data_IF_866096410544
#
_entry.id   IF_866096410544
#
_cell.length_a   1.000
_cell.length_b   1.000
_cell.length_c   1.000
_cell.angle_alpha   90.00
_cell.angle_beta   90.00
_cell.angle_gamma   90.00
#
_symmetry.space_group_name_H-M   'P 1'
#
loop_
_entity.id
_entity.type
_entity.pdbx_description
1 polymer ?
#
# COMPACT_ATOMS: atom_id res chain seq x y z
N UNK A 1 -36.34 6.18 12.04
CA UNK A 1 -36.05 6.17 10.62
C UNK A 1 -36.13 7.57 10.41
N UNK A 2 -34.65 7.82 9.68
CA UNK A 2 -33.99 8.64 8.63
C UNK A 2 -33.00 8.40 8.46
N UNK A 3 -32.84 7.59 7.08
CA UNK A 3 -31.93 7.63 6.29
C UNK A 3 -31.22 8.95 6.21
N UNK A 4 -30.05 9.47 6.64
CA UNK A 4 -28.83 10.14 6.27
C UNK A 4 -27.88 9.45 5.16
N UNK A 5 -28.98 9.82 4.12
CA UNK A 5 -27.18 9.57 3.03
C UNK A 5 -26.09 10.15 2.85
N UNK A 6 -25.38 9.45 3.30
CA UNK A 6 -23.40 10.18 2.64
C UNK A 6 -23.48 9.72 1.31
N UNK A 7 -24.10 10.56 0.77
CA UNK A 7 -23.72 10.68 -0.71
C UNK A 7 -22.84 11.28 -1.17
N UNK A 8 -21.98 11.20 -1.21
CA UNK A 8 -20.59 11.79 -1.44
C UNK A 8 -19.08 10.66 -2.00
N UNK A 9 -19.47 10.33 -3.45
CA UNK A 9 -18.49 9.37 -4.27
C UNK A 9 -18.15 8.26 -4.37
N UNK A 10 -19.39 7.69 -4.23
CA UNK A 10 -19.53 5.79 -4.82
C UNK A 10 -19.17 5.46 -6.27
N UNK A 11 -19.15 6.74 -6.74
CA UNK A 11 -18.93 6.50 -8.26
C UNK A 11 -17.17 6.59 -8.82
N UNK A 12 -16.40 6.71 -7.62
CA UNK A 12 -14.91 6.58 -8.66
C UNK A 12 -14.23 5.59 -8.09
N UNK A 13 -14.21 5.07 -7.29
CA UNK A 13 -13.70 3.64 -6.22
C UNK A 13 -13.93 2.27 -7.27
N UNK A 14 -15.06 2.34 -8.00
CA UNK A 14 -15.49 1.08 -8.89
C UNK A 14 -14.58 1.48 -10.04
N UNK A 15 -14.26 2.53 -10.40
CA UNK A 15 -13.88 2.81 -12.09
C UNK A 15 -12.32 2.54 -11.51
N UNK A 16 -11.76 3.34 -10.56
CA UNK A 16 -10.23 2.98 -10.34
C UNK A 16 -10.14 1.43 -9.67
N UNK A 17 -10.90 0.80 -8.85
CA UNK A 17 -10.72 -0.73 -8.85
C UNK A 17 -10.72 -1.48 -10.38
N UNK A 18 -11.64 -1.27 -11.18
CA UNK A 18 -11.36 -1.87 -12.31
C UNK A 18 -9.84 -1.40 -13.15
N UNK A 19 -9.92 -0.39 -13.40
CA UNK A 19 -8.57 0.00 -13.99
C UNK A 19 -7.26 -0.73 -13.20
N UNK A 20 -6.90 -0.45 -11.79
CA UNK A 20 -6.36 -1.26 -11.14
C UNK A 20 -6.21 -2.80 -11.71
N UNK A 21 -7.24 -3.28 -11.47
CA UNK A 21 -7.49 -4.92 -12.34
C UNK A 21 -6.78 -5.53 -13.16
N UNK A 22 -7.08 -4.68 -14.67
CA UNK A 22 -6.74 -4.26 -15.54
C UNK A 22 -5.01 -4.17 -15.81
N UNK A 23 -4.54 -3.46 -14.73
CA UNK A 23 -3.27 -3.27 -14.87
C UNK A 23 -2.25 -4.11 -14.18
N UNK A 24 -2.61 -4.82 -12.99
CA UNK A 24 -2.23 -5.30 -12.17
C UNK A 24 -2.50 -7.03 -12.41
N UNK A 25 -3.70 -7.49 -13.40
CA UNK A 25 -3.82 -8.60 -13.72
C UNK A 25 -4.62 -9.65 -12.33
N UNK A 26 -4.70 -8.26 -11.42
CA UNK A 26 -5.16 -9.56 -10.22
C UNK A 26 -6.42 -9.23 -9.46
N UNK A 27 -7.28 -10.24 -9.19
CA UNK A 27 -8.58 -10.00 -8.59
C UNK A 27 -8.46 -9.06 -7.09
N UNK A 28 -9.39 -7.99 -6.97
CA UNK A 28 -8.71 -7.33 -5.83
C UNK A 28 -10.43 -7.35 -5.67
N UNK A 29 -10.26 -7.25 -3.73
CA UNK A 29 -11.45 -6.75 -3.12
C UNK A 29 -11.60 -5.66 -2.65
N UNK A 30 -13.17 -4.91 -3.48
CA UNK A 30 -13.33 -3.50 -3.29
C UNK A 30 -13.22 -2.85 -1.93
N UNK A 31 -13.40 -3.91 -0.56
CA UNK A 31 -13.93 -3.02 0.52
C UNK A 31 -11.91 -3.17 0.80
N UNK A 32 -11.04 -4.16 0.50
CA UNK A 32 -9.46 -3.91 0.89
C UNK A 32 -8.92 -2.62 -0.41
N UNK A 33 -9.28 -2.73 -1.49
CA UNK A 33 -8.70 -1.45 -2.13
C UNK A 33 -9.60 -0.08 -1.45
N UNK A 34 -10.57 0.04 -0.96
CA UNK A 34 -10.90 1.28 -0.28
C UNK A 34 -10.73 1.63 0.85
N UNK A 35 -9.91 0.46 1.73
CA UNK A 35 -9.25 0.79 2.88
C UNK A 35 -7.34 1.25 2.50
N UNK A 36 -7.04 0.94 1.49
CA UNK A 36 -5.70 0.93 0.77
C UNK A 36 -5.18 2.23 0.22
N UNK A 37 -6.44 2.76 0.14
CA UNK A 37 -6.27 3.92 -0.63
C UNK A 37 -6.91 5.10 0.79
N UNK A 38 -6.94 4.82 1.57
CA UNK A 38 -7.69 5.48 2.46
C UNK A 38 -6.82 6.39 3.72
N UNK A 39 -6.60 7.13 3.24
CA UNK A 39 -5.37 7.94 4.39
C UNK A 39 -5.90 8.37 5.18
N UNK A 40 -5.02 8.56 6.45
CA UNK A 40 -5.23 8.80 7.99
C UNK A 40 -6.05 10.66 8.56
N UNK A 41 -5.82 11.30 6.94
CA UNK A 41 -6.03 13.03 7.64
C UNK A 41 -7.40 12.64 6.70
N UNK A 42 -7.80 11.45 5.42
CA UNK A 42 -8.93 11.66 4.89
C UNK A 42 -9.87 10.92 5.72
N UNK A 43 -9.54 10.32 6.81
CA UNK A 43 -10.37 9.45 7.39
C UNK A 43 -10.44 10.24 8.60
N UNK A 44 -9.87 10.92 9.40
CA UNK A 44 -9.74 11.82 10.55
C UNK A 44 -11.33 12.71 10.00
N UNK A 45 -10.89 13.49 8.85
CA UNK A 45 -12.22 14.61 8.37
C UNK A 45 -13.82 14.12 8.26
N UNK A 46 -14.13 12.54 7.86
CA UNK A 46 -14.90 11.49 7.41
C UNK A 46 -15.46 10.69 8.84
N UNK A 47 -15.02 11.24 9.88
CA UNK A 47 -16.32 10.61 11.18
C UNK A 47 -14.83 9.08 11.52
N UNK A 48 -13.71 9.33 11.18
CA UNK A 48 -12.99 8.03 11.90
C UNK A 48 -12.72 6.71 11.09
N UNK A 49 -12.69 6.63 10.00
CA UNK A 49 -12.66 5.83 8.64
C UNK A 49 -11.49 5.10 9.15
N UNK A 50 -11.83 3.56 8.63
CA UNK A 50 -10.39 2.83 8.95
C UNK A 50 -9.35 3.47 8.34
N UNK A 51 -8.43 3.24 8.44
CA UNK A 51 -7.07 3.46 6.97
C UNK A 51 -6.39 2.79 7.05
N UNK A 52 -5.01 3.04 6.05
CA UNK A 52 -4.21 2.05 5.53
C UNK A 52 -3.30 1.85 6.32
N UNK A 53 -3.20 2.31 7.54
CA UNK A 53 -1.87 2.37 8.31
C UNK A 53 -1.64 1.14 8.38
N UNK A 54 -2.34 -0.05 8.75
CA UNK A 54 -2.23 -1.49 9.29
C UNK A 54 -1.64 -2.34 7.80
N UNK A 55 -2.07 -1.94 6.35
CA UNK A 55 -2.00 -2.40 5.65
C UNK A 55 -0.63 -1.94 4.94
N UNK A 56 0.01 -0.67 5.40
CA UNK A 56 0.79 0.32 5.25
C UNK A 56 2.39 -0.60 6.00
N UNK A 57 1.67 -0.98 7.30
CA UNK A 57 3.09 -2.09 8.02
C UNK A 57 3.04 -3.13 7.34
N UNK A 58 1.84 -3.77 6.96
CA UNK A 58 2.15 -5.33 6.37
C UNK A 58 2.70 -5.40 5.00
N UNK A 59 2.83 -4.65 4.18
CA UNK A 59 3.66 -4.26 2.72
C UNK A 59 4.93 -3.62 3.15
N UNK A 60 4.95 -3.02 4.17
CA UNK A 60 6.58 -2.91 4.14
C UNK A 60 7.88 -4.10 4.80
N UNK A 61 6.74 -5.00 5.78
CA UNK A 61 7.34 -5.79 5.97
C UNK A 61 7.64 -6.90 4.87
N UNK A 62 6.89 -6.88 3.86
CA UNK A 62 6.99 -7.74 2.84
C UNK A 62 7.58 -7.24 1.68
N UNK A 63 7.59 -5.92 1.66
CA UNK A 63 8.60 -5.65 0.48
C UNK A 63 10.39 -5.52 1.11
N UNK A 64 10.34 -5.42 2.69
CA UNK A 64 11.37 -5.36 3.00
C UNK A 64 12.11 -7.00 3.04
N UNK A 65 11.39 -8.04 3.04
CA UNK A 65 11.98 -9.49 2.98
C UNK A 65 11.78 -9.70 1.54
N UNK A 66 11.58 -8.95 0.17
CA UNK A 66 11.73 -9.51 -1.13
C UNK A 66 13.01 -8.81 -1.77
N UNK A 67 12.86 -7.10 -1.02
CA UNK A 67 14.01 -6.90 -1.44
C UNK A 67 15.67 -7.37 -0.38
N UNK A 68 15.45 -7.49 0.38
CA UNK A 68 16.44 -8.55 0.84
C UNK A 68 16.97 -9.62 0.24
N UNK A 69 15.62 -10.33 -0.14
CA UNK A 69 15.61 -11.71 -0.87
C UNK A 69 16.90 -11.44 -1.97
N UNK A 70 15.88 -10.80 -3.00
CA UNK A 70 16.82 -9.73 -3.87
C UNK A 70 18.36 -9.21 -4.10
N UNK A 71 18.39 -8.56 -3.20
CA UNK A 71 19.86 -8.03 -3.05
C UNK A 71 20.41 -9.61 -2.59
N UNK A 72 20.08 -10.09 -1.38
CA UNK A 72 21.38 -11.63 -1.06
C UNK A 72 20.77 -12.27 -2.86
N UNK A 73 20.26 -12.59 -3.41
CA UNK A 73 20.87 -13.09 -4.79
C UNK A 73 20.91 -12.45 -5.45
N UNK A 74 21.15 -11.33 -6.19
CA UNK A 74 21.82 -10.28 -6.84
C UNK A 74 23.28 -9.93 -6.35
N UNK A 75 23.69 -10.08 -5.48
CA UNK A 75 25.18 -9.96 -4.77
C UNK A 75 25.46 -10.68 -3.89
N UNK A 76 26.15 -11.90 -4.20
CA UNK A 76 26.30 -13.18 -3.09
C UNK A 76 27.59 -12.93 -2.70
N UNK A 77 28.39 -11.96 -3.38
CA UNK A 77 29.64 -11.88 -2.69
C UNK A 77 30.17 -10.58 -1.59
N UNK A 78 28.53 -9.62 -1.57
CA UNK A 78 28.95 -8.51 -0.85
C UNK A 78 28.12 -8.97 1.24
N UNK A 79 29.26 -8.69 1.28
CA UNK A 79 28.89 -8.41 3.23
C UNK A 79 27.33 -7.99 3.36
N UNK A 80 27.09 -8.30 4.76
CA UNK A 80 25.69 -7.94 5.26
C UNK A 80 25.99 -6.16 5.22
N UNK A 81 26.81 -5.82 6.07
CA UNK A 81 26.77 -4.36 5.99
C UNK A 81 26.65 -3.41 4.87
N UNK A 82 27.23 -3.94 3.88
CA UNK A 82 26.70 -3.19 2.63
C UNK A 82 25.03 -3.69 2.03
N UNK A 83 24.75 -4.50 1.76
CA UNK A 83 23.54 -5.11 1.59
C UNK A 83 22.12 -4.52 2.02
N UNK A 84 22.84 -4.14 3.31
CA UNK A 84 21.80 -3.54 4.48
C UNK A 84 22.05 -1.83 3.79
N UNK A 85 22.85 -1.09 3.38
CA UNK A 85 23.08 0.01 3.31
C UNK A 85 22.63 0.08 1.84
N UNK A 86 22.04 -1.09 0.77
CA UNK A 86 21.36 -0.81 -0.33
C UNK A 86 20.19 -1.35 -0.59
N UNK A 87 19.77 -1.84 0.87
CA UNK A 87 18.34 -2.18 1.60
C UNK A 87 17.75 -0.82 1.63
N UNK A 88 18.52 -0.11 2.45
CA UNK A 88 17.84 1.79 3.35
C UNK A 88 17.75 2.42 1.81
N UNK A 89 18.85 2.68 0.87
CA UNK A 89 18.71 3.11 -0.33
C UNK A 89 17.67 3.09 -1.13
N UNK A 90 17.31 1.62 -1.14
CA UNK A 90 16.07 1.38 -2.06
C UNK A 90 15.17 1.43 -1.31
N UNK A 91 15.06 1.38 -0.32
CA UNK A 91 13.27 1.16 0.82
C UNK A 91 13.56 2.52 1.50
N UNK A 92 13.28 3.79 1.27
CA UNK A 92 12.78 5.04 2.09
C UNK A 92 11.34 5.65 1.32
N UNK A 93 11.38 6.57 2.24
CA UNK A 93 10.31 7.21 2.14
C UNK A 93 10.57 8.15 0.59
N UNK A 94 11.65 8.62 0.17
CA UNK A 94 11.67 9.47 -0.92
C UNK A 94 11.66 8.56 -2.13
N UNK A 95 12.20 7.01 -1.96
CA UNK A 95 12.19 5.89 -2.88
C UNK A 95 11.10 5.56 -2.95
N UNK A 96 9.86 5.73 -2.25
CA UNK A 96 8.58 4.83 -2.45
C UNK A 96 7.41 6.08 -2.26
N UNK A 97 7.63 7.36 -1.83
CA UNK A 97 6.39 8.59 -2.12
C UNK A 97 6.19 8.96 -3.27
#
# INVERSE_FOLDING_TARGET
MAKHSVGAEAGDVGAQLAALQEITGFSLDPTLLERAITHRSYAYEHGGLPTNERLEFLGDAVLGVIITETLYRRFPDLPEGQLAKFRSAVVNMRALA
#
